data_IF_446157624472
#
_entry.id   IF_446157624472
#
_cell.length_a   1.000
_cell.length_b   1.000
_cell.length_c   1.000
_cell.angle_alpha   90.00
_cell.angle_beta   90.00
_cell.angle_gamma   90.00
#
_symmetry.space_group_name_H-M   'P 1'
#
loop_
_entity.id
_entity.type
_entity.pdbx_description
1 polymer ?
#
# COMPACT_ATOMS: atom_id res chain seq x y z
N UNK A 1 21.48 -25.42 -45.57
CA UNK A 1 21.35 -26.00 -43.63
C UNK A 1 21.39 -26.79 -42.73
N UNK A 2 22.34 -27.68 -42.07
CA UNK A 2 22.68 -28.80 -41.54
C UNK A 2 21.74 -28.79 -40.64
N UNK A 3 20.88 -30.06 -40.74
CA UNK A 3 19.91 -30.50 -39.78
C UNK A 3 20.47 -30.30 -38.17
N UNK A 4 21.57 -30.52 -37.92
CA UNK A 4 21.93 -30.87 -36.40
C UNK A 4 22.73 -29.09 -35.90
N UNK A 5 22.28 -28.31 -36.66
CA UNK A 5 21.96 -26.80 -36.33
C UNK A 5 21.28 -26.38 -35.96
N UNK A 6 19.66 -26.71 -36.65
CA UNK A 6 18.52 -26.25 -36.38
C UNK A 6 18.19 -26.55 -35.31
N UNK A 7 18.66 -28.14 -34.96
CA UNK A 7 18.20 -28.62 -33.63
C UNK A 7 18.74 -28.09 -32.34
N UNK A 8 20.34 -27.43 -32.65
CA UNK A 8 21.01 -26.83 -31.51
C UNK A 8 20.41 -25.43 -31.52
N UNK A 9 20.16 -25.22 -32.59
CA UNK A 9 18.96 -23.54 -32.06
C UNK A 9 18.13 -23.59 -31.85
N UNK A 10 16.95 -24.75 -31.68
CA UNK A 10 15.67 -24.53 -31.55
C UNK A 10 15.54 -25.14 -29.81
N UNK A 11 17.15 -26.29 -29.41
CA UNK A 11 17.40 -26.23 -28.07
C UNK A 11 17.44 -24.85 -27.06
N UNK A 12 17.93 -24.36 -27.95
CA UNK A 12 18.98 -22.96 -27.40
C UNK A 12 17.10 -21.93 -26.91
N UNK A 13 16.62 -21.96 -28.05
CA UNK A 13 15.87 -21.24 -27.76
C UNK A 13 14.38 -21.33 -26.43
N UNK A 14 14.76 -23.03 -26.81
CA UNK A 14 13.87 -23.66 -25.43
C UNK A 14 14.70 -23.12 -24.38
N UNK A 15 15.76 -23.57 -23.77
CA UNK A 15 16.37 -23.46 -22.54
C UNK A 15 16.27 -21.89 -22.56
N UNK A 16 16.18 -20.98 -23.48
CA UNK A 16 16.59 -19.46 -23.51
C UNK A 16 14.75 -19.15 -22.11
N UNK A 17 13.91 -19.50 -23.40
CA UNK A 17 12.44 -19.25 -23.10
C UNK A 17 12.34 -20.33 -21.56
N UNK A 18 12.70 -21.28 -21.18
CA UNK A 18 12.47 -22.11 -19.91
C UNK A 18 13.60 -21.48 -18.94
N UNK A 19 14.58 -20.91 -18.98
CA UNK A 19 15.14 -20.07 -18.06
C UNK A 19 14.56 -18.63 -17.90
N UNK A 20 14.08 -17.73 -18.85
CA UNK A 20 13.08 -16.67 -18.80
C UNK A 20 11.94 -16.65 -17.98
N UNK A 21 11.24 -17.81 -18.01
CA UNK A 21 10.23 -18.04 -17.58
C UNK A 21 10.54 -18.78 -15.85
N UNK A 22 11.58 -18.59 -15.83
CA UNK A 22 12.03 -19.30 -14.65
C UNK A 22 12.82 -18.11 -13.45
N UNK A 23 12.61 -16.82 -14.47
CA UNK A 23 13.31 -15.99 -13.75
C UNK A 23 11.69 -14.74 -13.39
N UNK A 24 10.82 -15.27 -13.27
CA UNK A 24 9.43 -14.36 -12.60
C UNK A 24 9.85 -14.12 -11.37
N UNK A 25 10.31 -13.19 -10.92
CA UNK A 25 10.05 -12.83 -9.40
C UNK A 25 9.21 -13.43 -8.94
N UNK A 26 9.62 -14.06 -8.04
CA UNK A 26 8.71 -14.65 -7.02
C UNK A 26 8.37 -13.44 -5.69
N UNK A 27 7.57 -12.42 -6.03
CA UNK A 27 6.93 -11.31 -5.36
C UNK A 27 6.63 -11.77 -4.12
N UNK A 28 7.25 -11.93 -2.74
CA UNK A 28 6.96 -12.02 -1.95
C UNK A 28 5.82 -11.53 -1.34
N UNK A 29 4.30 -11.84 -1.66
CA UNK A 29 2.82 -11.46 -1.43
C UNK A 29 2.81 -11.95 -0.57
N UNK A 30 2.48 -10.90 0.89
CA UNK A 30 2.40 -10.53 1.94
C UNK A 30 0.51 -11.27 2.35
N UNK A 31 -0.01 -10.59 3.54
CA UNK A 31 -1.50 -10.79 3.41
C UNK A 31 -2.40 -10.22 2.65
N UNK A 32 -3.19 -10.52 2.95
CA UNK A 32 -4.68 -9.22 1.93
C UNK A 32 -4.93 -8.49 3.63
N UNK A 33 -5.58 -7.44 3.13
CA UNK A 33 -6.08 -6.52 4.35
C UNK A 33 -7.51 -6.16 3.83
N UNK A 34 -8.77 -6.64 4.38
CA UNK A 34 -9.88 -5.67 4.02
C UNK A 34 -9.93 -4.72 5.02
N UNK A 35 -10.03 -3.39 4.95
CA UNK A 35 -10.51 -1.94 5.08
C UNK A 35 -12.49 -1.98 4.76
N UNK A 36 -13.21 -2.47 5.81
CA UNK A 36 -14.56 -2.21 5.61
C UNK A 36 -14.79 -1.02 6.22
N UNK A 37 -14.93 -0.09 5.19
CA UNK A 37 -15.35 1.62 4.98
C UNK A 37 -16.81 1.91 5.23
N UNK A 38 -17.22 3.17 6.09
CA UNK A 38 -18.67 3.96 5.48
C UNK A 38 -18.67 4.26 4.07
N UNK A 39 -18.08 4.21 3.33
CA UNK A 39 -18.18 4.23 1.85
C UNK A 39 -18.20 3.32 0.88
N UNK A 40 -17.74 1.92 1.42
CA UNK A 40 -17.42 0.39 0.79
C UNK A 40 -16.19 -0.19 0.80
N UNK A 41 -15.79 -1.31 0.82
CA UNK A 41 -14.68 -2.17 1.25
C UNK A 41 -13.52 -2.06 0.49
N UNK A 42 -12.30 -1.95 0.77
CA UNK A 42 -10.92 -1.41 0.07
C UNK A 42 -9.96 -2.55 0.50
N UNK A 43 -9.41 -3.56 -0.51
CA UNK A 43 -8.84 -4.66 -0.24
C UNK A 43 -7.19 -4.65 -0.69
N UNK A 44 -6.73 -4.65 0.35
CA UNK A 44 -4.94 -4.38 0.18
C UNK A 44 -4.19 -5.53 -0.01
N UNK A 45 -3.53 -5.84 -0.84
CA UNK A 45 -2.32 -6.69 -0.71
C UNK A 45 -1.19 -5.92 -0.27
N UNK A 46 -1.04 -6.76 1.20
CA UNK A 46 0.70 -6.16 1.57
C UNK A 46 1.79 -6.69 0.76
N UNK A 47 2.76 -5.79 1.15
CA UNK A 47 4.56 -6.23 0.23
C UNK A 47 4.68 -7.42 1.25
N UNK A 48 5.51 -8.49 1.53
CA UNK A 48 5.58 -9.78 2.29
C UNK A 48 6.93 -9.21 2.66
N UNK A 49 7.50 -8.78 1.77
CA UNK A 49 8.81 -8.57 1.81
C UNK A 49 9.37 -7.06 2.69
N UNK A 50 8.35 -6.80 3.23
CA UNK A 50 8.00 -5.37 4.23
C UNK A 50 8.04 -5.71 5.38
N UNK A 51 8.39 -6.69 5.90
CA UNK A 51 8.35 -7.08 7.74
C UNK A 51 8.10 -6.46 8.74
N UNK A 52 9.02 -5.07 8.45
CA UNK A 52 8.75 -3.85 9.32
C UNK A 52 7.41 -2.99 9.08
N UNK A 53 7.30 -2.49 7.78
CA UNK A 53 6.19 -1.63 7.48
C UNK A 53 4.88 -2.18 7.44
N UNK A 54 4.81 -3.13 6.81
CA UNK A 54 3.59 -4.14 6.38
C UNK A 54 3.42 -5.17 7.74
N UNK A 55 4.21 -5.68 8.25
CA UNK A 55 4.04 -6.38 9.39
C UNK A 55 3.60 -5.79 10.76
N UNK A 56 4.28 -4.05 10.63
CA UNK A 56 2.95 -3.59 11.73
C UNK A 56 1.73 -3.32 11.10
N UNK A 57 1.54 -2.59 10.04
CA UNK A 57 0.54 -2.23 9.70
C UNK A 57 -0.56 -3.83 9.80
N UNK A 58 -0.23 -4.89 9.76
CA UNK A 58 -0.70 -6.18 9.92
C UNK A 58 -0.86 -6.97 11.13
N UNK A 59 -0.21 -6.47 12.10
CA UNK A 59 -0.30 -6.58 13.57
C UNK A 59 -1.41 -5.48 14.00
N UNK A 60 -1.42 -4.29 13.97
CA UNK A 60 -2.69 -3.02 14.18
C UNK A 60 -3.54 -3.43 13.65
N UNK A 61 -3.73 -4.44 12.42
CA UNK A 61 -5.31 -4.58 12.04
C UNK A 61 -5.76 -5.79 13.02
N UNK A 62 -4.55 -6.93 13.00
CA UNK A 62 -5.48 -7.97 13.93
C UNK A 62 -5.67 -8.03 15.60
N UNK A 63 -4.99 -6.26 15.98
CA UNK A 63 -5.55 -5.54 17.13
C UNK A 63 -6.70 -4.93 16.81
N UNK A 64 -7.58 -4.89 15.93
CA UNK A 64 -8.30 -3.67 15.82
C UNK A 64 -8.16 -2.44 15.77
N UNK A 65 -7.00 -2.30 15.99
CA UNK A 65 -6.43 -0.49 16.34
C UNK A 65 -7.02 0.14 15.12
N UNK A 66 -7.57 0.43 14.11
CA UNK A 66 -8.04 0.80 12.98
C UNK A 66 -9.39 0.76 13.09
N UNK A 67 -10.70 -0.16 13.96
CA UNK A 67 -11.81 0.37 13.86
C UNK A 67 -11.78 1.10 14.29
N UNK A 68 -13.05 1.75 13.70
CA UNK A 68 -13.47 3.22 14.11
C UNK A 68 -12.56 4.52 13.57
N UNK A 69 -11.41 4.05 13.19
CA UNK A 69 -9.99 5.42 12.88
C UNK A 69 -10.69 5.88 11.29
N UNK A 70 -10.84 7.00 11.61
CA UNK A 70 -11.22 7.70 10.17
C UNK A 70 -9.97 8.17 9.47
N UNK A 71 -10.38 8.26 8.40
CA UNK A 71 -9.58 9.39 6.88
C UNK A 71 -9.67 10.69 7.47
N UNK A 72 -8.79 11.51 8.12
CA UNK A 72 -8.83 12.91 8.81
C UNK A 72 -7.99 13.26 8.00
N UNK A 73 -7.80 13.27 6.79
CA UNK A 73 -7.17 14.02 5.49
C UNK A 73 -7.30 13.36 4.37
N UNK A 74 -7.90 14.32 3.09
CA UNK A 74 -8.01 13.99 1.67
C UNK A 74 -7.52 14.97 1.08
N UNK A 75 -6.93 15.13 0.04
CA UNK A 75 -6.80 15.59 -0.87
C UNK A 75 -6.76 15.04 -2.64
N UNK A 76 -7.80 15.48 -2.98
CA UNK A 76 -8.46 14.97 -4.06
C UNK A 76 -7.10 14.81 -5.31
N UNK A 77 -6.45 14.18 -6.32
CA UNK A 77 -5.46 14.27 -7.11
C UNK A 77 -4.26 14.10 -6.30
N UNK A 78 -4.03 13.61 -4.83
CA UNK A 78 -2.93 13.44 -4.14
C UNK A 78 -3.36 12.09 -3.27
N UNK A 79 -3.67 12.04 -2.32
CA UNK A 79 -4.03 11.24 -1.20
C UNK A 79 -5.23 11.64 -0.41
N UNK A 80 -5.32 9.84 -0.01
CA UNK A 80 -6.08 9.88 1.34
C UNK A 80 -5.15 9.06 2.51
N UNK A 81 -5.86 10.09 3.67
CA UNK A 81 -4.67 9.60 4.50
C UNK A 81 -5.91 9.40 6.11
N UNK A 82 -5.50 8.24 6.75
CA UNK A 82 -5.99 7.55 8.16
C UNK A 82 -5.20 7.03 8.99
N UNK A 83 -5.51 6.19 9.55
CA UNK A 83 -4.75 5.43 10.37
C UNK A 83 -4.08 6.02 12.08
N UNK A 84 -4.97 7.50 12.52
CA UNK A 84 -4.95 7.92 13.39
C UNK A 84 -5.97 7.43 14.39
N UNK A 85 -5.86 6.96 15.42
CA UNK A 85 -6.95 6.53 16.25
C UNK A 85 -7.99 7.92 16.75
N UNK A 86 -6.82 8.96 17.06
CA UNK A 86 -7.92 10.30 17.82
C UNK A 86 -8.57 11.14 16.56
N UNK A 87 -8.39 10.38 15.60
CA UNK A 87 -8.76 11.70 14.13
C UNK A 87 -8.33 12.95 13.90
N UNK A 88 -7.13 13.10 14.73
CA UNK A 88 -6.75 13.99 14.72
C UNK A 88 -5.32 15.07 13.81
N UNK A 89 -4.72 13.34 13.49
CA UNK A 89 -3.61 14.05 12.23
C UNK A 89 -2.09 13.69 13.36
N UNK A 90 -2.45 13.79 14.58
CA UNK A 90 -1.55 13.70 15.81
C UNK A 90 -1.21 12.47 16.33
N UNK A 91 -1.93 11.84 16.34
CA UNK A 91 -2.06 10.41 17.38
C UNK A 91 -1.54 9.26 16.39
N UNK A 92 -1.22 7.69 17.13
CA UNK A 92 -0.78 6.85 16.45
C UNK A 92 -0.65 5.97 17.82
N UNK A 93 0.38 4.59 17.71
CA UNK A 93 0.29 3.42 18.48
C UNK A 93 1.01 3.48 19.76
N UNK A 94 1.94 4.66 20.01
CA UNK A 94 2.62 5.25 21.11
C UNK A 94 3.61 4.72 20.78
N UNK A 95 4.45 4.36 19.96
CA UNK A 95 5.63 3.75 19.39
C UNK A 95 5.81 4.24 17.97
N UNK A 96 7.41 4.31 17.62
CA UNK A 96 7.25 4.41 15.74
C UNK A 96 8.36 3.08 15.44
N UNK A 97 8.19 3.12 14.12
CA UNK A 97 8.72 2.41 13.29
C UNK A 97 10.16 2.99 12.50
N UNK A 98 11.06 1.76 12.01
CA UNK A 98 12.53 2.22 11.30
C UNK A 98 11.71 2.42 9.81
N UNK A 99 11.92 3.13 8.83
CA UNK A 99 12.03 3.42 7.51
C UNK A 99 12.39 2.04 7.13
N UNK A 100 11.60 1.91 6.07
CA UNK A 100 11.93 0.23 5.20
C UNK A 100 11.77 0.62 3.88
N UNK A 101 12.49 0.70 2.75
CA UNK A 101 12.45 0.99 1.78
C UNK A 101 12.73 -0.44 0.37
N UNK A 102 12.88 -1.56 1.22
CA UNK A 102 13.88 -2.61 0.51
C UNK A 102 12.82 -3.48 -0.37
N UNK A 103 11.70 -2.95 -0.87
CA UNK A 103 10.86 -3.97 -1.16
C UNK A 103 11.15 -3.91 -3.16
N UNK A 104 11.20 -5.33 -3.39
CA UNK A 104 12.26 -5.68 -4.27
C UNK A 104 11.31 -5.41 -5.85
N UNK A 105 10.17 -4.43 -5.93
CA UNK A 105 9.59 -3.68 -7.04
C UNK A 105 10.14 -2.39 -6.46
N UNK A 106 11.01 -1.75 -6.18
CA UNK A 106 11.57 -0.72 -5.58
C UNK A 106 10.04 0.21 -4.65
N UNK A 107 10.66 1.18 -3.95
CA UNK A 107 9.63 1.81 -3.20
C UNK A 107 9.22 2.94 -4.45
N UNK A 108 8.04 2.68 -4.67
CA UNK A 108 7.26 3.69 -5.39
C UNK A 108 5.93 4.21 -4.44
N UNK A 109 5.26 5.32 -4.53
CA UNK A 109 4.48 5.84 -4.33
C UNK A 109 3.95 6.11 -5.46
N UNK A 110 3.29 4.86 -6.39
CA UNK A 110 2.83 4.98 -7.35
C UNK A 110 0.91 5.25 -7.36
N UNK A 111 0.03 5.18 -7.86
CA UNK A 111 -1.44 4.87 -8.00
C UNK A 111 -1.63 3.99 -7.31
N UNK A 112 -2.57 3.92 -6.09
CA UNK A 112 -3.23 3.09 -5.08
C UNK A 112 -1.98 1.93 -4.42
N UNK A 113 -0.89 2.40 -4.32
CA UNK A 113 -0.18 2.13 -3.43
C UNK A 113 -0.79 2.68 -1.58
N UNK A 114 -0.24 2.23 -0.69
CA UNK A 114 -0.70 2.40 0.56
C UNK A 114 0.45 2.37 1.33
N UNK A 115 1.10 3.81 1.47
CA UNK A 115 2.53 4.09 2.21
C UNK A 115 2.53 4.70 3.78
N UNK A 116 3.22 4.32 4.34
CA UNK A 116 3.45 4.91 6.31
C UNK A 116 3.49 6.70 5.77
N UNK A 117 2.87 6.90 6.58
CA UNK A 117 3.12 8.50 6.89
C UNK A 117 3.77 8.64 8.21
N UNK A 118 4.43 9.28 8.05
CA UNK A 118 6.03 9.75 9.11
C UNK A 118 5.79 11.46 8.79
N UNK A 119 6.36 12.16 10.02
CA UNK A 119 6.86 13.34 9.98
C UNK A 119 8.21 13.54 10.29
N UNK A 120 8.88 12.56 9.93
CA UNK A 120 10.36 12.49 9.39
C UNK A 120 10.81 11.23 9.03
N UNK A 121 12.50 11.02 9.30
CA UNK A 121 12.85 9.69 8.91
C UNK A 121 12.55 8.95 10.22
N UNK A 122 11.98 7.37 10.28
CA UNK A 122 11.94 6.54 11.26
C UNK A 122 10.83 7.08 12.34
N UNK A 123 10.05 7.90 12.35
CA UNK A 123 8.74 8.13 12.58
C UNK A 123 7.28 7.48 12.60
N UNK A 124 7.54 7.09 11.49
CA UNK A 124 5.84 6.69 11.15
C UNK A 124 5.25 5.03 12.16
N UNK A 125 4.27 5.13 12.22
CA UNK A 125 3.50 4.35 13.56
C UNK A 125 2.51 3.70 12.80
N UNK A 126 1.04 4.14 12.78
CA UNK A 126 0.05 3.80 12.21
C UNK A 126 -0.81 4.55 11.10
N UNK A 127 -0.38 5.62 11.02
CA UNK A 127 -0.88 6.54 10.08
C UNK A 127 -0.48 6.21 8.70
N UNK A 128 -1.28 6.19 7.71
CA UNK A 128 -1.30 5.49 6.37
C UNK A 128 -1.64 6.51 5.43
N UNK A 129 -1.74 6.66 4.20
CA UNK A 129 -2.04 7.26 2.88
C UNK A 129 -1.97 6.17 2.13
N UNK A 130 -3.40 6.81 0.99
CA UNK A 130 -3.36 5.93 -0.41
C UNK A 130 -3.20 6.55 -1.33
N UNK A 131 -2.57 6.22 -2.34
CA UNK A 131 -2.11 7.31 -3.58
C UNK A 131 -2.88 7.24 -4.42
N UNK A 132 -3.50 8.64 -4.94
CA UNK A 132 -4.55 9.00 -5.75
C UNK A 132 -4.14 9.19 -7.23
N UNK A 133 -2.67 9.32 -7.35
CA UNK A 133 -1.80 9.42 -8.38
C UNK A 133 -0.54 9.32 -7.99
N UNK A 134 0.27 9.10 -9.13
CA UNK A 134 1.95 8.45 -8.61
C UNK A 134 2.39 9.85 -7.92
N UNK A 135 2.65 9.56 -7.11
CA UNK A 135 3.28 10.52 -6.45
C UNK A 135 5.00 10.16 -6.18
N UNK A 136 5.53 9.79 -7.22
CA UNK A 136 6.92 9.33 -6.65
C UNK A 136 7.98 10.83 -6.32
N UNK A 137 7.48 11.71 -5.84
CA UNK A 137 8.57 12.75 -5.16
C UNK A 137 8.46 11.80 -3.88
N UNK A 138 7.61 11.39 -3.51
CA UNK A 138 7.53 10.70 -1.73
C UNK A 138 8.57 9.26 -2.25
N UNK A 139 9.03 8.96 -2.92
CA UNK A 139 9.26 7.77 -2.89
C UNK A 139 10.62 7.77 -1.97
N UNK A 140 11.21 8.38 -1.67
CA UNK A 140 12.59 8.27 -0.35
C UNK A 140 12.42 8.82 0.78
N UNK A 141 11.27 9.11 0.96
CA UNK A 141 10.52 9.73 2.29
C UNK A 141 9.54 8.63 2.83
N UNK A 142 8.54 8.01 2.29
CA UNK A 142 7.22 7.23 2.56
C UNK A 142 7.56 5.94 1.80
N UNK A 143 7.96 4.82 2.97
CA UNK A 143 7.78 3.63 2.04
C UNK A 143 6.17 3.09 1.89
N UNK A 144 6.24 2.45 1.21
CA UNK A 144 5.04 1.81 0.27
C UNK A 144 5.24 0.63 0.56
N UNK A 145 4.39 -0.33 1.14
CA UNK A 145 4.01 -1.24 2.17
C UNK A 145 2.93 -2.44 1.82
N UNK A 146 2.04 -1.84 0.61
CA UNK A 146 0.95 -2.59 -0.23
C UNK A 146 0.75 -1.77 -1.39
N UNK A 147 -0.31 -2.58 -1.82
CA UNK A 147 -1.31 -1.97 -3.08
C UNK A 147 -2.46 -2.39 -3.29
N UNK A 148 -3.54 -1.61 -3.32
CA UNK A 148 -5.23 -1.81 -3.84
C UNK A 148 -5.15 -2.94 -4.60
N UNK A 149 -5.78 -3.87 -4.18
CA UNK A 149 -6.42 -5.01 -5.42
C UNK A 149 -7.74 -4.48 -5.85
N UNK A 150 -8.92 -4.46 -4.84
CA UNK A 150 -9.45 -3.96 -4.97
C UNK A 150 -10.67 -2.74 -3.86
N UNK A 151 -11.53 -2.18 -5.10
CA UNK A 151 -11.95 -0.87 -3.93
C UNK A 151 -11.61 0.46 -4.72
N UNK A 152 -10.63 0.23 -5.68
CA UNK A 152 -10.20 1.81 -6.53
C UNK A 152 -11.30 2.54 -6.63
N UNK A 153 -12.83 1.97 -7.14
CA UNK A 153 -13.66 3.18 -7.13
C UNK A 153 -14.05 3.64 -5.77
N UNK A 154 -14.29 2.70 -5.03
CA UNK A 154 -14.32 3.14 -3.53
C UNK A 154 -13.60 4.55 -2.78
N UNK A 155 -12.44 4.53 -3.24
CA UNK A 155 -11.09 5.15 -2.90
C UNK A 155 -11.13 6.79 -3.30
N UNK A 156 -12.04 6.38 -5.09
CA UNK A 156 -11.82 7.56 -5.51
C UNK A 156 -13.27 8.64 -5.48
N UNK A 157 -14.44 7.82 -5.21
CA UNK A 157 -15.40 8.26 -4.20
C UNK A 157 -15.09 8.99 -3.08
N UNK A 158 -14.41 8.63 -2.36
CA UNK A 158 -13.76 9.19 -0.94
C UNK A 158 -13.02 10.19 -1.27
N UNK A 159 -11.92 10.42 -2.33
CA UNK A 159 -11.21 11.26 -3.00
C UNK A 159 -11.98 12.70 -3.34
N UNK A 160 -13.58 12.56 -3.74
CA UNK A 160 -14.40 13.41 -4.03
C UNK A 160 -15.51 14.31 -2.89
N UNK A 161 -14.96 13.62 -1.71
CA UNK A 161 -15.94 14.50 -0.84
C UNK A 161 -15.62 15.70 -0.57
N UNK A 162 -16.11 16.71 0.24
CA UNK A 162 -15.89 18.07 0.61
C UNK A 162 -15.56 17.92 1.83
N UNK A 163 -14.20 18.45 1.69
CA UNK A 163 -13.30 18.96 2.72
C UNK A 163 -13.55 20.51 3.26
N UNK A 164 -12.65 20.44 4.46
CA UNK A 164 -12.78 22.04 5.16
C UNK A 164 -11.14 22.35 4.41
N UNK A 165 -10.53 23.95 4.86
CA UNK A 165 -9.55 24.26 4.89
C UNK A 165 -8.31 23.56 5.21
N UNK A 166 -8.10 22.33 6.43
CA UNK A 166 -7.70 21.51 6.41
C UNK A 166 -7.13 20.50 5.64
N UNK A 167 -8.26 20.25 4.87
CA UNK A 167 -8.40 19.09 4.11
C UNK A 167 -9.43 17.66 4.81
N UNK A 168 -9.94 18.22 5.49
CA UNK A 168 -10.32 17.54 6.77
C UNK A 168 -12.10 17.16 5.86
N UNK A 169 -12.30 16.34 5.89
CA UNK A 169 -13.64 15.97 5.45
C UNK A 169 -14.96 16.42 6.37
N UNK A 170 -15.44 16.85 5.70
CA UNK A 170 -17.11 17.48 6.40
C UNK A 170 -17.88 16.67 7.11
N UNK A 171 -17.56 15.50 6.69
CA UNK A 171 -18.58 14.46 6.95
C UNK A 171 -17.22 13.27 7.63
N UNK A 172 -17.19 12.85 8.84
CA UNK A 172 -16.05 11.48 9.17
C UNK A 172 -16.51 10.39 8.01
N UNK A 173 -15.33 10.01 7.63
CA UNK A 173 -15.54 8.57 6.67
C UNK A 173 -14.71 7.45 7.25
N UNK A 174 -15.30 6.83 8.27
CA UNK A 174 -15.24 5.79 9.02
C UNK A 174 -14.52 4.87 8.09
N UNK A 175 -13.54 3.62 9.05
CA UNK A 175 -12.71 2.42 8.65
C UNK A 175 -13.99 1.70 9.92
N UNK A 176 -15.01 1.33 9.57
CA UNK A 176 -15.80 0.34 10.85
C UNK A 176 -15.27 -0.70 11.14
N UNK A 177 -14.21 -1.40 9.87
CA UNK A 177 -13.76 -2.77 10.68
C UNK A 177 -12.21 -2.39 9.70
N UNK A 178 -11.20 -3.65 9.82
CA UNK A 178 -10.32 -3.76 9.51
C UNK A 178 -9.73 -5.34 9.64
N UNK A 179 -9.93 -5.67 8.58
CA UNK A 179 -9.27 -7.77 9.03
C UNK A 179 -8.10 -7.93 8.03
N UNK A 180 -7.55 -8.98 7.86
CA UNK A 180 -6.67 -9.84 7.13
C UNK A 180 -7.39 -11.15 6.49
N UNK A 181 -7.42 -11.45 5.34
CA UNK A 181 -8.09 -12.61 4.89
C UNK A 181 -7.12 -13.37 4.31
#
# INVERSE_FOLDING_TARGET
MNKKIIIGVVVLIILIGLFALKMGKNINLGKKVVLETSKGDITIQLYGDMPITAGNFEKLVSQGFYNGAIFHRIINGFMIQGGDPTGTGMGGPGYSIKDEFIHQGGNKNNIGTISMANSGPNSGGSQFFINLVNNNFLDSKHPAFGQVVEGMDVIEAIAKVKTDSNDRPLEDISIIKARII
#
